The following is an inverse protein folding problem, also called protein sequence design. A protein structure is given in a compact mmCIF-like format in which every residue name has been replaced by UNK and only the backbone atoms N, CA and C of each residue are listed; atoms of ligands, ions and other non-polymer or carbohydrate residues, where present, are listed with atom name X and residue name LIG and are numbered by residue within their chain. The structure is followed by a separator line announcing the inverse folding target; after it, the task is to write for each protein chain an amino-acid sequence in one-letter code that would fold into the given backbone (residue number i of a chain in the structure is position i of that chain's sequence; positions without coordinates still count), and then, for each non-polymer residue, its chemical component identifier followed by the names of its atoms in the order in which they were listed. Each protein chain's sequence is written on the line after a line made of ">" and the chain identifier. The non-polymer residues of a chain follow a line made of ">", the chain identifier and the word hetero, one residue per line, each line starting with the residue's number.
data_IF_253627407347
#
_entry.id   IF_253627407347
#
_cell.length_a   1.000
_cell.length_b   1.000
_cell.length_c   1.000
_cell.angle_alpha   90.00
_cell.angle_beta   90.00
_cell.angle_gamma   90.00
#
_symmetry.space_group_name_H-M   'P 1'
#
loop_
_entity.id
_entity.type
_entity.pdbx_description
1 polymer ?
#
# COMPACT_ATOMS: atom_id res chain seq x y z
N UNK A 1 -20.66 4.18 13.84
CA UNK A 1 -19.67 4.34 13.03
C UNK A 1 -20.43 3.87 12.07
N UNK A 2 -20.15 4.41 10.41
CA UNK A 2 -21.86 4.33 9.59
C UNK A 2 -21.62 3.02 9.02
N UNK A 3 -22.55 2.14 8.65
CA UNK A 3 -22.33 0.57 7.67
C UNK A 3 -21.29 1.00 6.70
N UNK A 4 -21.46 2.15 5.60
CA UNK A 4 -20.27 1.93 4.94
C UNK A 4 -19.12 2.00 5.41
N UNK A 5 -18.52 2.09 6.69
CA UNK A 5 -17.13 1.77 7.04
C UNK A 5 -17.14 0.39 7.25
N UNK A 6 -18.01 -0.38 7.99
CA UNK A 6 -17.56 -2.09 7.98
C UNK A 6 -17.71 -2.57 6.61
N UNK A 7 -18.54 -2.42 5.39
CA UNK A 7 -18.51 -2.44 4.59
C UNK A 7 -17.02 -2.56 3.40
N UNK A 8 -16.54 -1.14 3.50
CA UNK A 8 -15.27 -1.04 3.58
C UNK A 8 -14.49 -2.03 3.79
N UNK A 9 -14.15 -2.41 5.10
CA UNK A 9 -13.84 -3.62 5.96
C UNK A 9 -13.82 -4.70 5.28
N UNK A 10 -14.64 -5.36 4.70
CA UNK A 10 -15.12 -6.50 4.81
C UNK A 10 -14.51 -6.71 3.40
N UNK A 11 -14.64 -6.14 2.34
CA UNK A 11 -14.18 -6.42 0.72
C UNK A 11 -12.85 -6.08 0.85
N UNK A 12 -12.49 -5.52 1.73
CA UNK A 12 -10.57 -5.33 1.84
C UNK A 12 -9.98 -6.82 2.14
N UNK A 13 -10.24 -7.28 2.88
CA UNK A 13 -9.76 -8.82 3.24
C UNK A 13 -9.59 -9.59 1.52
N UNK A 14 -10.53 -8.93 1.40
CA UNK A 14 -9.76 -9.92 -0.40
C UNK A 14 -9.05 -9.17 -0.70
N UNK A 15 -8.80 -8.13 -1.08
CA UNK A 15 -7.88 -7.23 -1.55
C UNK A 15 -6.65 -7.32 -1.05
N UNK A 16 -6.71 -7.46 0.51
CA UNK A 16 -5.40 -7.88 1.28
C UNK A 16 -4.37 -8.84 1.35
N UNK A 17 -4.89 -10.31 0.42
CA UNK A 17 -3.92 -10.98 -0.29
C UNK A 17 -3.35 -10.90 -1.46
N UNK A 18 -3.97 -9.61 -2.57
CA UNK A 18 -3.60 -9.77 -3.64
C UNK A 18 -2.31 -8.16 -3.28
N UNK A 19 -1.97 -8.15 -5.34
CA UNK A 19 -1.39 -7.25 -5.81
C UNK A 19 -2.32 -5.98 -5.19
N UNK A 20 -1.53 -5.07 -4.94
CA UNK A 20 -1.65 -3.84 -4.21
C UNK A 20 -2.15 -2.88 -5.47
N UNK A 21 -1.70 -3.05 -6.93
CA UNK A 21 -1.91 -1.87 -8.01
C UNK A 21 -3.03 -2.19 -8.37
N UNK A 22 -3.31 -4.03 -8.40
CA UNK A 22 -5.12 -4.92 -9.21
C UNK A 22 -6.02 -4.01 -7.88
N UNK A 23 -5.59 -3.98 -6.85
CA UNK A 23 -6.61 -3.09 -5.60
C UNK A 23 -6.96 -1.84 -5.33
N UNK A 24 -5.86 -1.23 -6.29
CA UNK A 24 -6.08 0.23 -6.61
C UNK A 24 -6.82 0.54 -7.44
N UNK A 25 -6.79 -0.43 -9.18
CA UNK A 25 -7.27 -0.43 -10.26
C UNK A 25 -9.04 -0.49 -9.95
N UNK A 26 -9.14 -1.91 -9.38
CA UNK A 26 -10.63 -2.24 -8.79
C UNK A 26 -11.75 -1.02 -7.99
N UNK A 27 -10.57 -0.68 -7.17
CA UNK A 27 -11.01 0.74 -6.23
C UNK A 27 -11.27 1.90 -7.15
N UNK A 28 -10.64 2.91 -8.21
CA UNK A 28 -10.74 3.56 -9.63
C UNK A 28 -12.04 3.23 -10.10
N UNK A 29 -12.36 1.85 -10.65
CA UNK A 29 -13.68 1.26 -11.19
C UNK A 29 -14.85 1.96 -10.32
N UNK A 30 -14.53 0.94 -9.40
CA UNK A 30 -15.89 1.12 -8.62
C UNK A 30 -16.05 2.44 -8.07
N UNK A 31 -15.26 3.59 -7.95
CA UNK A 31 -15.40 5.14 -7.75
C UNK A 31 -15.67 5.62 -8.47
N UNK A 32 -15.82 5.72 -10.08
CA UNK A 32 -16.17 5.83 -10.96
C UNK A 32 -17.57 5.41 -11.21
N UNK A 33 -18.03 3.82 -10.78
CA UNK A 33 -19.47 3.40 -10.73
C UNK A 33 -20.49 4.18 -9.64
N UNK A 34 -19.49 4.88 -8.88
CA UNK A 34 -20.49 5.33 -7.57
C UNK A 34 -20.57 4.31 -6.10
N UNK A 35 -20.04 3.53 -6.28
CA UNK A 35 -19.64 2.23 -5.45
C UNK A 35 -19.01 3.31 -4.03
N UNK A 36 -18.08 3.75 -4.55
CA UNK A 36 -17.49 4.50 -3.24
C UNK A 36 -17.48 5.90 -3.65
N UNK A 37 -17.46 6.85 -2.37
CA UNK A 37 -17.00 7.65 -1.67
C UNK A 37 -15.65 8.84 -2.33
N UNK A 38 -14.87 9.81 -2.89
CA UNK A 38 -13.32 9.95 -2.96
C UNK A 38 -13.14 9.46 -1.82
N UNK A 39 -13.46 9.88 -0.25
CA UNK A 39 -12.92 9.46 0.89
C UNK A 39 -12.64 8.26 1.06
N UNK A 40 -13.28 7.38 0.54
CA UNK A 40 -13.63 5.87 0.69
C UNK A 40 -12.51 5.22 -0.07
N UNK A 41 -12.77 5.91 -1.71
CA UNK A 41 -11.51 5.13 -2.64
C UNK A 41 -10.27 6.04 -2.10
N UNK A 42 -9.88 7.15 -1.72
CA UNK A 42 -8.33 7.42 -1.07
C UNK A 42 -7.56 6.28 0.19
N UNK A 43 -8.76 5.95 1.23
CA UNK A 43 -8.50 5.68 2.39
C UNK A 43 -8.67 3.90 1.90
N UNK A 44 -9.03 3.79 0.65
CA UNK A 44 -9.00 2.35 0.20
C UNK A 44 -7.43 1.97 -0.25
N UNK A 45 -7.14 2.81 -1.40
CA UNK A 45 -6.06 3.04 -2.18
C UNK A 45 -4.79 3.07 -1.23
N UNK A 46 -4.46 3.62 -0.17
CA UNK A 46 -3.19 3.75 0.29
C UNK A 46 -3.36 3.44 2.11
N UNK A 47 -4.57 2.81 2.79
CA UNK A 47 -4.55 2.33 3.63
C UNK A 47 -4.43 0.77 3.93
N UNK A 48 -5.20 0.03 2.85
CA UNK A 48 -5.48 -1.48 2.89
C UNK A 48 -4.81 -2.52 2.04
N UNK A 49 -3.79 -2.27 1.64
CA UNK A 49 -2.84 -3.02 0.68
C UNK A 49 -1.65 -3.90 1.77
N UNK A 50 -1.39 -4.73 1.82
CA UNK A 50 -0.31 -5.75 2.12
C UNK A 50 0.52 -6.36 1.25
N UNK A 51 1.50 -5.84 1.11
CA UNK A 51 2.57 -6.38 -0.12
C UNK A 51 2.40 -8.02 0.08
N UNK A 52 2.42 -8.68 -1.40
CA UNK A 52 2.42 -10.21 -1.13
C UNK A 52 3.32 -11.04 -0.40
N UNK A 53 3.21 -11.95 -0.20
CA UNK A 53 3.70 -12.90 0.50
C UNK A 53 5.07 -12.99 -0.41
N UNK A 54 5.00 -13.24 -1.25
CA UNK A 54 6.37 -13.82 -2.28
C UNK A 54 7.30 -12.74 -2.48
N UNK A 55 6.95 -11.60 -2.00
CA UNK A 55 7.16 -10.50 -2.34
C UNK A 55 8.50 -9.92 -1.07
N UNK A 56 7.69 -10.52 0.18
CA UNK A 56 7.92 -9.87 1.07
C UNK A 56 9.34 -10.85 1.67
N UNK A 57 9.22 -12.18 1.35
CA UNK A 57 9.83 -13.23 1.04
C UNK A 57 11.46 -13.10 -0.04
N UNK A 58 11.28 -12.33 -0.80
CA UNK A 58 12.81 -11.39 -1.54
C UNK A 58 13.47 -10.59 -0.86
N UNK A 59 12.30 -9.70 -0.25
CA UNK A 59 12.96 -8.94 0.81
C UNK A 59 13.91 -9.27 1.77
N UNK A 60 13.24 -10.21 2.43
CA UNK A 60 13.47 -11.17 3.64
C UNK A 60 14.93 -11.99 3.11
N UNK A 61 15.04 -12.93 1.99
CA UNK A 61 16.13 -13.16 1.50
C UNK A 61 17.33 -12.36 1.12
N UNK A 62 16.79 -11.31 0.97
CA UNK A 62 18.02 -10.03 0.63
C UNK A 62 18.55 -9.45 1.64
N UNK A 63 17.86 -9.52 2.81
CA UNK A 63 18.64 -9.30 4.45
C UNK A 63 18.69 -10.20 4.93
N UNK A 64 18.66 -11.46 4.73
CA UNK A 64 19.24 -13.07 5.82
C UNK A 64 18.04 -13.31 6.14
N UNK A 65 17.27 -12.61 6.85
CA UNK A 65 16.18 -12.70 7.46
C UNK A 65 14.96 -14.45 6.97
N UNK A 66 15.62 -15.32 6.08
CA UNK A 66 14.56 -16.43 5.83
C UNK A 66 14.43 -17.26 7.10
N UNK A 67 15.32 -17.64 8.22
CA UNK A 67 15.49 -18.20 9.34
C UNK A 67 14.46 -17.09 10.67
N UNK A 68 14.12 -15.88 10.45
CA UNK A 68 13.23 -15.35 11.16
C UNK A 68 12.08 -14.70 10.52
N UNK A 69 11.53 -15.24 9.20
CA UNK A 69 10.67 -14.90 8.31
C UNK A 69 9.37 -14.66 8.91
N UNK A 70 8.97 -15.59 9.65
CA UNK A 70 7.45 -15.89 10.66
C UNK A 70 7.72 -14.64 11.12
N UNK A 71 8.68 -14.01 12.07
CA UNK A 71 8.22 -12.90 12.94
C UNK A 71 8.75 -11.46 11.82
N UNK A 72 9.43 -11.83 11.25
CA UNK A 72 9.72 -10.40 10.37
C UNK A 72 7.90 -10.18 9.76
N UNK A 73 7.50 -11.27 8.96
CA UNK A 73 6.10 -10.90 7.95
C UNK A 73 4.88 -10.65 8.94
N UNK A 74 4.89 -11.28 10.43
CA UNK A 74 3.53 -10.95 11.49
C UNK A 74 3.84 -9.17 11.58
N UNK A 75 5.62 -9.16 11.65
CA UNK A 75 5.88 -7.61 12.27
C UNK A 75 5.44 -6.49 11.09
N UNK A 76 5.77 -6.97 10.01
CA UNK A 76 4.81 -6.26 8.72
C UNK A 76 2.95 -5.94 8.79
N UNK A 77 2.67 -7.50 9.37
CA UNK A 77 1.11 -7.16 9.50
C UNK A 77 1.35 -6.95 10.60
N UNK A 78 1.38 -6.73 11.72
CA UNK A 78 0.76 -5.79 12.97
C UNK A 78 1.02 -4.08 12.56
N UNK A 79 2.01 -3.65 12.27
CA UNK A 79 2.63 -2.53 11.97
C UNK A 79 1.17 -1.93 10.76
N UNK A 80 0.98 -2.40 9.58
CA UNK A 80 0.08 -2.41 8.57
C UNK A 80 -1.18 -2.22 9.00
N UNK A 81 -1.44 -2.99 10.13
CA UNK A 81 -2.87 -3.02 10.34
C UNK A 81 -3.30 -1.60 11.42
N UNK A 82 -1.90 -1.72 12.37
CA UNK A 82 -1.98 -0.52 13.16
C UNK A 82 -2.39 0.91 11.88
N UNK A 83 -1.11 0.96 10.84
CA UNK A 83 -1.66 2.17 10.05
C UNK A 83 -2.50 2.26 9.36
N UNK A 84 -3.62 1.09 8.76
CA UNK A 84 -4.69 1.02 8.35
C UNK A 84 -6.09 1.58 9.24
N UNK A 85 -5.49 1.18 10.51
CA UNK A 85 -6.63 1.54 11.89
C UNK A 85 -6.37 3.10 12.20
N UNK A 86 -4.94 3.80 12.09
CA UNK A 86 -4.73 5.15 12.09
C UNK A 86 -5.10 6.38 11.16
N UNK A 87 -4.56 5.63 10.28
CA UNK A 87 -4.21 6.94 9.20
C UNK A 87 -5.48 7.41 8.79
N UNK A 88 -6.33 6.59 8.56
CA UNK A 88 -7.89 7.32 8.36
C UNK A 88 -8.54 8.41 8.95
N UNK A 89 -7.87 8.63 10.42
CA UNK A 89 -8.06 9.71 11.22
C UNK A 89 -7.25 10.85 11.13
N UNK A 90 -5.94 10.73 10.19
CA UNK A 90 -4.76 11.82 10.48
C UNK A 90 -5.01 12.29 9.57
N UNK A 91 -4.42 13.75 9.63
CA UNK A 91 -4.08 14.43 8.24
C UNK A 91 -3.09 13.37 7.19
N UNK A 92 -3.08 13.56 5.85
CA UNK A 92 -4.08 14.16 5.37
C UNK A 92 -5.74 13.32 4.41
N UNK A 93 -5.70 12.30 5.40
CA UNK A 93 -6.89 11.71 4.83
C UNK A 93 -8.25 11.94 5.36
N UNK A 94 -7.92 12.73 6.51
CA UNK A 94 -9.09 13.69 7.21
C UNK A 94 -9.97 14.00 5.96
N UNK A 95 -9.33 14.52 5.30
CA UNK A 95 -9.52 16.48 4.95
C UNK A 95 -10.72 15.45 3.46
N UNK A 96 -10.58 14.44 3.13
CA UNK A 96 -11.17 14.08 1.83
C UNK A 96 -13.08 14.31 2.29
N UNK A 97 -13.71 14.47 1.42
CA UNK A 97 -14.95 14.47 2.17
C UNK A 97 -15.87 13.37 1.06
N UNK A 98 -16.61 13.45 1.15
CA UNK A 98 -17.45 12.23 0.98
C UNK A 98 -18.56 12.60 -0.17
N UNK A 99 -17.77 12.73 -1.21
CA UNK A 99 -18.24 13.20 -2.11
C UNK A 99 -17.78 11.70 -3.41
N UNK A 100 -18.96 11.62 -4.70
CA UNK A 100 -19.22 11.14 -5.81
C UNK A 100 -18.42 10.96 -6.74
N UNK A 101 -17.84 10.48 -7.85
CA UNK A 101 -16.99 10.72 -9.02
C UNK A 101 -18.38 11.69 -9.86
N UNK A 102 -18.01 13.01 -10.34
CA UNK A 102 -19.14 13.35 -11.28
C UNK A 102 -20.10 13.86 -10.75
N UNK A 103 -20.76 13.35 -9.33
CA UNK A 103 -22.00 13.65 -8.74
C UNK A 103 -22.76 12.44 -9.23
N UNK A 104 -21.79 11.53 -9.65
CA UNK A 104 -22.92 9.79 -9.61
C UNK A 104 -23.54 9.66 -8.45
N UNK A 105 -25.15 9.10 -9.08
CA UNK A 105 -25.49 8.76 -7.95
C UNK A 105 -24.86 7.94 -6.87
N UNK A 106 -24.91 7.82 -5.59
CA UNK A 106 -23.76 7.01 -4.74
C UNK A 106 -24.93 5.73 -4.61
N UNK A 107 -24.45 4.90 -5.39
CA UNK A 107 -24.90 3.24 -5.63
C UNK A 107 -24.73 2.56 -4.08
N UNK A 108 -25.75 2.96 -3.24
CA UNK A 108 -26.00 2.31 -1.99
C UNK A 108 -26.08 0.37 -2.63
N UNK A 109 -25.26 -0.04 -1.81
CA UNK A 109 -25.43 -1.64 -1.66
C UNK A 109 -26.59 -1.54 -1.42
N UNK A 110 -27.17 -2.88 -2.44
CA UNK A 110 -28.49 -3.57 -2.26
C UNK A 110 -28.00 -3.88 -0.70
N UNK A 111 -28.26 -2.94 0.34
CA UNK A 111 -28.83 -3.67 1.81
C UNK A 111 -29.72 -4.94 1.83
N UNK A 112 -29.14 -6.23 2.40
CA UNK A 112 -29.74 -7.48 2.28
C UNK A 112 -31.47 -7.17 3.27
N UNK A 113 -32.09 -6.89 2.71
CA UNK A 113 -33.88 -7.22 3.55
C UNK A 113 -33.63 -7.63 4.52
N UNK A 114 -34.08 -6.50 5.55
CA UNK A 114 -34.76 -7.53 6.75
C UNK A 114 -35.22 -8.24 6.78
N UNK A 115 -34.90 -9.63 7.66
CA UNK A 115 -35.72 -10.63 7.47
C UNK A 115 -35.27 -11.96 6.73
N UNK A 116 -34.23 -11.10 5.22
CA UNK A 116 -33.97 -12.43 4.21
C UNK A 116 -32.89 -12.94 4.85
N UNK A 117 -32.53 -14.09 4.28
CA UNK A 117 -31.33 -14.91 4.50
C UNK A 117 -30.30 -14.69 3.74
N UNK A 118 -28.93 -14.02 4.15
CA UNK A 118 -28.24 -13.72 3.73
C UNK A 118 -27.41 -14.09 2.52
N UNK A 119 -27.61 -15.98 2.84
CA UNK A 119 -26.43 -16.80 1.93
C UNK A 119 -27.82 -16.91 0.51
N UNK A 120 -28.97 -16.77 0.57
CA UNK A 120 -29.69 -17.33 -0.32
C UNK A 120 -29.95 -15.97 -1.27
N UNK A 121 -30.22 -14.40 -0.72
CA UNK A 121 -29.70 -13.33 -1.43
C UNK A 121 -28.69 -13.24 -2.35
N UNK A 122 -27.28 -13.37 -1.49
CA UNK A 122 -26.12 -13.72 -2.01
C UNK A 122 -26.07 -14.49 -3.12
N UNK A 123 -26.55 -15.78 -2.61
CA UNK A 123 -26.79 -16.90 -4.24
C UNK A 123 -27.55 -16.89 -5.48
N UNK A 124 -28.85 -15.51 -4.92
CA UNK A 124 -29.59 -15.19 -5.62
C UNK A 124 -28.88 -13.92 -6.31
N UNK A 125 -27.99 -13.44 -6.13
CA UNK A 125 -27.46 -12.38 -6.77
C UNK A 125 -26.54 -12.62 -7.52
N UNK A 126 -25.65 -13.87 -6.86
CA UNK A 126 -24.36 -14.39 -7.79
C UNK A 126 -24.97 -15.05 -8.93
N UNK A 127 -26.41 -15.96 -9.09
CA UNK A 127 -27.12 -16.64 -10.10
C UNK A 127 -27.18 -15.90 -11.17
N UNK A 128 -28.14 -14.37 -11.05
CA UNK A 128 -28.41 -13.59 -11.97
C UNK A 128 -27.00 -12.68 -12.54
N UNK A 129 -26.39 -12.00 -11.75
CA UNK A 129 -24.90 -11.65 -12.21
C UNK A 129 -23.96 -13.04 -13.46
N UNK A 130 -24.39 -14.01 -12.91
CA UNK A 130 -23.81 -15.34 -13.79
C UNK A 130 -24.51 -15.22 -14.68
N UNK A 131 -25.52 -15.15 -14.99
CA UNK A 131 -26.72 -15.03 -16.16
C UNK A 131 -26.70 -14.21 -17.13
N UNK A 132 -25.83 -13.31 -16.68
CA UNK A 132 -25.77 -12.30 -17.56
C UNK A 132 -24.27 -12.09 -17.70
N UNK A 133 -23.54 -12.88 -17.50
CA UNK A 133 -22.29 -12.92 -17.60
C UNK A 133 -21.56 -12.67 -18.98
N UNK A 134 -20.45 -12.29 -19.69
CA UNK A 134 -20.65 -12.24 -20.81
C UNK A 134 -19.64 -13.63 -20.94
N UNK A 135 -19.65 -14.13 -22.76
CA UNK A 135 -18.80 -15.70 -22.55
C UNK A 135 -17.78 -16.12 -22.17
N UNK A 136 -17.29 -16.86 -21.89
CA UNK A 136 -15.81 -16.95 -21.41
C UNK A 136 -15.16 -16.86 -22.46
N UNK A 137 -15.27 -16.52 -23.66
CA UNK A 137 -14.44 -15.88 -24.63
C UNK A 137 -13.85 -14.70 -24.92
N UNK A 138 -15.23 -14.03 -24.24
CA UNK A 138 -15.06 -12.55 -24.51
C UNK A 138 -14.40 -12.44 -22.48
N UNK A 139 -14.58 -12.79 -21.40
CA UNK A 139 -13.74 -13.25 -20.45
C UNK A 139 -12.32 -12.99 -20.85
N UNK A 140 -11.71 -14.16 -21.24
CA UNK A 140 -10.38 -14.44 -21.86
C UNK A 140 -9.71 -13.20 -22.53
N UNK A 141 -10.41 -12.46 -23.73
CA UNK A 141 -9.90 -11.47 -24.41
C UNK A 141 -9.50 -10.62 -23.52
N UNK A 142 -10.99 -9.84 -23.06
CA UNK A 142 -10.72 -8.49 -21.95
C UNK A 142 -9.66 -8.85 -21.13
N UNK A 143 -9.42 -9.95 -20.82
CA UNK A 143 -8.73 -10.07 -19.48
C UNK A 143 -6.78 -10.52 -20.29
N UNK A 144 -7.20 -10.75 -21.55
CA UNK A 144 -5.82 -10.58 -22.01
C UNK A 144 -5.23 -8.77 -22.81
N UNK A 145 -6.27 -8.71 -22.88
CA UNK A 145 -6.01 -6.77 -23.27
C UNK A 145 -6.01 -6.36 -22.18
N UNK A 146 -6.67 -6.27 -20.72
CA UNK A 146 -6.18 -5.31 -19.67
C UNK A 146 -4.86 -5.84 -19.56
N UNK A 147 -3.70 -7.43 -19.50
CA UNK A 147 -2.76 -7.20 -19.36
C UNK A 147 -1.85 -6.55 -20.34
N UNK A 148 -2.35 -6.79 -21.53
CA UNK A 148 -0.99 -6.11 -22.64
C UNK A 148 -1.47 -4.19 -22.09
N UNK A 149 -2.90 -3.90 -21.53
CA UNK A 149 -3.26 -2.70 -21.58
C UNK A 149 -2.12 -1.97 -20.20
N UNK A 150 -2.14 -3.03 -19.27
CA UNK A 150 -1.16 -2.37 -17.96
C UNK A 150 0.43 -2.74 -18.63
N UNK A 151 0.97 -3.80 -19.07
CA UNK A 151 2.60 -3.79 -19.52
C UNK A 151 2.97 -2.97 -20.33
N UNK A 152 2.38 -2.27 -21.39
CA UNK A 152 2.38 -0.98 -22.60
C UNK A 152 2.19 0.05 -21.49
N UNK A 153 1.23 0.14 -20.40
CA UNK A 153 0.42 1.49 -19.82
C UNK A 153 1.72 1.80 -18.36
N UNK A 154 1.72 0.66 -18.12
CA UNK A 154 2.68 0.98 -16.65
C UNK A 154 3.96 0.20 -16.54
N UNK A 155 4.58 -0.52 -17.59
CA UNK A 155 5.58 -1.02 -17.32
C UNK A 155 7.03 0.57 -17.88
N UNK A 156 6.27 1.61 -18.89
CA UNK A 156 7.10 2.55 -19.35
C UNK A 156 7.36 3.46 -17.89
N UNK A 157 6.17 3.81 -17.49
CA UNK A 157 5.68 4.12 -16.54
C UNK A 157 6.76 4.29 -15.21
N UNK A 158 6.77 3.32 -14.39
CA UNK A 158 7.82 2.13 -13.73
C UNK A 158 9.17 2.69 -14.22
N UNK A 159 9.72 1.90 -15.17
CA UNK A 159 10.78 2.18 -15.51
C UNK A 159 11.43 3.93 -15.37
N UNK A 160 10.80 4.45 -16.10
CA UNK A 160 10.88 6.03 -16.16
C UNK A 160 10.94 6.34 -14.72
N UNK A 161 9.94 6.64 -13.74
CA UNK A 161 9.89 6.76 -12.55
C UNK A 161 11.23 6.58 -11.72
N UNK A 162 11.31 4.70 -12.24
CA UNK A 162 12.45 4.11 -11.07
C UNK A 162 13.89 4.82 -11.72
N UNK A 163 13.76 4.88 -12.53
CA UNK A 163 15.46 5.52 -13.24
C UNK A 163 15.89 6.51 -12.27
N UNK A 164 14.66 7.60 -12.63
CA UNK A 164 15.15 8.74 -12.33
C UNK A 164 15.51 9.00 -10.68
N UNK A 165 14.54 7.99 -10.20
CA UNK A 165 14.24 8.02 -8.41
C UNK A 165 15.61 7.28 -8.01
N UNK A 166 16.50 6.45 -9.06
CA UNK A 166 17.64 5.99 -8.84
C UNK A 166 18.69 6.64 -9.21
N UNK A 167 18.50 7.29 -10.04
CA UNK A 167 19.64 8.75 -10.55
C UNK A 167 19.66 9.76 -8.88
N UNK A 168 18.68 9.94 -9.04
CA UNK A 168 18.41 11.00 -7.56
C UNK A 168 19.12 10.48 -6.27
N UNK A 169 18.79 9.37 -6.65
CA UNK A 169 19.41 8.50 -4.71
C UNK A 169 20.73 8.37 -4.81
N UNK A 170 21.30 7.71 -6.18
CA UNK A 170 22.91 7.18 -6.31
C UNK A 170 23.82 8.66 -6.29
N UNK A 171 23.34 9.32 -7.25
CA UNK A 171 24.31 10.51 -7.83
C UNK A 171 23.64 12.31 -7.10
N UNK A 172 22.70 12.08 -5.90
CA UNK A 172 22.30 13.39 -5.52
C UNK A 172 22.72 13.50 -3.93
N UNK A 173 23.01 14.35 -3.22
CA UNK A 173 22.52 14.08 -1.72
C UNK A 173 20.99 14.02 -1.19
N UNK A 174 19.86 14.42 -2.55
CA UNK A 174 18.87 14.94 -1.75
C UNK A 174 18.39 13.99 -0.86
N UNK A 175 18.27 12.83 -0.86
CA UNK A 175 17.84 11.91 -0.03
C UNK A 175 18.77 11.91 1.61
N UNK A 176 20.05 12.38 1.63
CA UNK A 176 20.49 12.57 2.80
C UNK A 176 20.22 13.89 3.27
N UNK A 177 20.01 14.83 2.70
CA UNK A 177 19.36 16.32 2.94
C UNK A 177 18.00 15.90 3.64
N UNK A 178 16.91 15.71 2.72
CA UNK A 178 15.90 15.54 3.12
C UNK A 178 15.50 14.26 4.63
N UNK A 179 16.50 13.00 4.67
CA UNK A 179 16.45 12.09 5.94
C UNK A 179 16.73 13.20 7.69
N UNK A 180 17.67 14.29 7.29
CA UNK A 180 17.83 15.04 8.43
C UNK A 180 17.03 14.55 9.40
N UNK A 181 15.74 15.15 9.40
CA UNK A 181 14.60 15.26 10.93
C UNK A 181 14.47 13.33 10.71
N UNK A 182 14.21 12.44 9.86
CA UNK A 182 14.39 10.90 10.55
C UNK A 182 15.11 10.58 11.03
N UNK A 183 16.89 10.91 10.62
CA UNK A 183 17.93 10.69 11.95
C UNK A 183 17.42 11.27 13.34
N UNK A 184 17.27 12.17 13.31
CA UNK A 184 16.52 12.66 14.99
C UNK A 184 15.29 11.90 15.67
N UNK A 185 14.61 11.08 14.44
CA UNK A 185 13.42 10.55 15.06
C UNK A 185 13.85 8.20 15.38
N UNK A 186 15.02 8.09 14.25
CA UNK A 186 15.56 7.10 14.72
C UNK A 186 16.65 7.25 15.86
N UNK A 187 17.42 8.31 16.16
CA UNK A 187 18.12 8.49 17.66
C UNK A 187 17.20 8.72 18.52
N UNK A 188 15.83 9.21 18.41
CA UNK A 188 15.35 8.97 19.46
C UNK A 188 14.57 7.82 20.29
N UNK A 189 14.12 7.03 19.27
CA UNK A 189 13.85 5.61 19.37
C UNK A 189 14.96 4.46 19.61
N UNK A 190 16.47 5.17 19.91
CA UNK A 190 17.49 4.50 19.75
C UNK A 190 17.80 3.23 19.42
N UNK A 191 17.58 3.67 17.71
CA UNK A 191 18.08 2.50 16.82
C UNK A 191 19.46 2.75 16.12
N UNK A 192 20.12 1.79 16.19
CA UNK A 192 21.52 1.82 15.75
C UNK A 192 21.64 2.46 14.43
N UNK A 193 23.19 3.30 14.17
CA UNK A 193 23.19 3.45 12.40
C UNK A 193 22.24 4.11 11.74
N UNK A 194 21.28 5.18 12.83
CA UNK A 194 20.48 5.81 11.96
C UNK A 194 20.91 6.69 11.14
N UNK A 195 22.13 7.42 10.65
CA UNK A 195 22.49 8.45 9.81
C UNK A 195 22.52 7.79 8.90
N UNK A 196 22.87 6.22 8.85
CA UNK A 196 22.34 5.49 7.48
C UNK A 196 21.50 4.77 6.94
N UNK A 197 20.63 4.72 7.87
CA UNK A 197 19.52 3.99 8.38
C UNK A 197 18.46 5.07 7.41
N UNK A 198 18.51 6.27 7.99
CA UNK A 198 17.41 7.22 7.34
C UNK A 198 17.16 7.51 5.88
N UNK A 199 18.82 7.82 5.24
CA UNK A 199 18.03 7.82 3.46
C UNK A 199 17.48 6.79 2.82
N UNK A 200 18.05 5.32 3.34
CA UNK A 200 17.47 4.18 2.83
C UNK A 200 16.07 4.36 3.20
N UNK A 201 15.63 4.82 4.65
CA UNK A 201 14.08 4.65 4.70
C UNK A 201 13.06 5.61 3.83
N UNK A 202 13.80 7.57 3.36
CA UNK A 202 13.31 7.89 2.44
C UNK A 202 12.95 7.41 0.89
N UNK A 203 14.14 7.06 0.16
CA UNK A 203 14.13 6.16 -0.84
C UNK A 203 13.12 5.20 -1.20
N UNK A 204 12.82 4.39 0.13
CA UNK A 204 11.64 3.67 -0.23
C UNK A 204 10.17 4.26 -0.65
N UNK A 205 10.12 5.80 -0.48
CA UNK A 205 9.17 6.65 -1.41
C UNK A 205 9.20 6.25 -3.37
N UNK A 206 10.40 6.09 -3.39
CA UNK A 206 10.41 5.69 -4.75
C UNK A 206 9.98 4.37 -5.21
N UNK A 207 11.16 3.32 -4.74
CA UNK A 207 10.47 1.78 -4.59
C UNK A 207 11.12 1.06 -3.29
N UNK A 208 9.74 -0.28 -3.29
CA UNK A 208 9.94 -0.57 -1.88
C UNK A 208 11.55 -1.99 -1.60
N UNK A 209 11.99 -1.77 -2.37
CA UNK A 209 12.98 -3.02 -3.26
C UNK A 209 15.03 -2.23 -2.35
N UNK A 210 14.48 -0.90 -2.62
CA UNK A 210 15.90 -0.34 -2.82
C UNK A 210 16.19 0.06 -1.44
N UNK A 211 15.91 0.19 -0.23
CA UNK A 211 15.92 0.59 0.92
C UNK A 211 16.69 -1.04 1.38
N UNK A 212 16.46 -2.69 1.45
CA UNK A 212 16.93 -3.66 1.29
C UNK A 212 18.67 -3.70 0.81
N UNK A 213 18.34 -2.95 -0.20
CA UNK A 213 19.63 -3.31 -1.72
C UNK A 213 20.42 -2.26 -0.44
N UNK A 214 20.08 -0.81 -0.05
CA UNK A 214 21.15 -0.24 0.80
C UNK A 214 21.58 -0.59 1.46
N UNK A 215 20.65 -0.98 2.80
CA UNK A 215 20.77 -1.68 4.08
C UNK A 215 21.58 -3.20 4.22
N UNK A 216 21.64 -3.72 3.29
CA UNK A 216 22.23 -5.49 3.24
C UNK A 216 23.43 -4.90 2.47
N UNK A 217 24.02 -4.07 2.00
CA UNK A 217 25.60 -3.86 1.45
C UNK A 217 26.50 -3.25 2.30
N UNK A 218 25.97 -2.91 3.31
CA UNK A 218 26.23 -2.07 4.34
C UNK A 218 26.68 -2.72 5.51
N UNK A 219 27.86 -2.46 7.00
CA UNK A 219 27.68 -2.65 8.04
C UNK A 219 27.18 -1.98 9.07
N UNK A 220 25.96 -2.30 8.55
CA UNK A 220 24.69 -1.82 9.53
C UNK A 220 23.60 -2.72 10.30
N UNK A 221 23.58 -2.32 11.43
CA UNK A 221 23.26 -3.63 12.48
C UNK A 221 21.94 -4.30 11.98
N UNK A 222 21.78 -5.62 12.48
CA UNK A 222 21.11 -6.54 11.97
C UNK A 222 19.50 -6.09 12.65
N UNK A 223 19.49 -5.36 13.86
CA UNK A 223 18.04 -4.80 13.85
C UNK A 223 17.91 -3.70 13.50
N UNK A 224 18.77 -2.92 12.85
CA UNK A 224 18.80 -1.45 12.26
C UNK A 224 18.40 -2.39 10.39
N UNK A 225 18.36 -3.58 10.11
CA UNK A 225 18.60 -4.07 8.81
C UNK A 225 17.11 -4.27 8.83
N UNK A 226 16.70 -4.66 10.04
CA UNK A 226 15.36 -5.85 9.95
C UNK A 226 13.77 -4.67 9.81
N UNK A 227 14.61 -3.58 10.77
CA UNK A 227 13.57 -2.68 11.01
C UNK A 227 13.39 -1.81 9.57
N UNK A 228 14.51 -1.49 8.71
CA UNK A 228 14.21 -1.03 7.48
C UNK A 228 13.56 -2.14 5.95
N UNK A 229 14.08 -2.79 6.63
CA UNK A 229 13.12 -4.36 5.03
C UNK A 229 11.84 -4.18 5.75
N UNK A 230 11.19 -4.31 6.96
CA UNK A 230 9.52 -4.44 7.87
C UNK A 230 9.14 -2.84 7.55
N UNK A 231 10.06 -2.01 6.95
CA UNK A 231 9.44 -0.72 7.23
C UNK A 231 9.78 -0.56 5.58
N UNK A 232 9.67 -0.94 4.57
CA UNK A 232 9.92 -0.78 3.42
C UNK A 232 8.49 -1.36 2.96
N UNK A 233 8.47 -2.65 2.99
CA UNK A 233 7.44 -3.28 2.94
C UNK A 233 6.07 -2.55 3.54
N UNK A 234 5.75 -1.83 4.53
CA UNK A 234 4.87 -1.36 5.55
C UNK A 234 4.74 -0.24 4.43
N UNK A 235 5.09 0.61 4.41
CA UNK A 235 5.35 2.37 3.56
C UNK A 235 4.35 2.38 2.60
N UNK A 236 4.25 0.91 1.62
CA UNK A 236 2.75 0.66 0.45
C UNK A 236 3.08 2.00 -0.15
N UNK A 237 3.48 3.27 -0.23
CA UNK A 237 3.26 4.30 -1.36
C UNK A 237 4.91 4.46 -1.72
N UNK A 238 5.30 3.61 -2.79
CA UNK A 238 5.93 3.44 -3.92
C UNK A 238 5.86 4.38 -5.19
N UNK A 239 6.68 4.91 -5.38
CA UNK A 239 6.23 5.89 -6.74
C UNK A 239 5.98 5.31 -8.28
N UNK A 240 7.22 3.83 -8.55
CA UNK A 240 7.28 3.26 -9.24
C UNK A 240 6.18 2.05 -9.68
N UNK A 241 5.30 2.16 -8.70
CA UNK A 241 4.23 1.06 -8.43
C UNK A 241 2.84 1.91 -8.00
N UNK A 242 2.65 1.86 -7.05
CA UNK A 242 0.98 1.67 -5.87
C UNK A 242 1.19 3.68 -6.77
N UNK A 243 2.17 4.36 -6.12
CA UNK A 243 2.05 5.84 -6.14
C UNK A 243 1.67 5.87 -7.99
N UNK A 244 2.12 5.20 -8.62
CA UNK A 244 2.29 5.73 -10.04
C UNK A 244 0.83 5.00 -10.64
N UNK A 245 -0.02 3.89 -10.04
CA UNK A 245 -1.27 3.66 -10.24
C UNK A 245 -2.05 4.65 -9.95
N UNK A 246 -1.63 5.05 -8.75
CA UNK A 246 -2.63 6.29 -8.35
C UNK A 246 -3.02 7.74 -8.91
N UNK A 247 -1.90 7.64 -8.92
CA UNK A 247 -1.50 9.19 -10.16
C UNK A 247 -2.22 9.09 -11.48
N UNK A 248 -2.40 8.03 -11.83
CA UNK A 248 -3.31 7.86 -13.43
C UNK A 248 -4.48 7.37 -12.93
N UNK A 249 -4.81 7.00 -12.07
CA UNK A 249 -6.22 7.07 -11.61
C UNK A 249 -6.78 8.37 -11.27
N UNK A 250 -8.17 8.05 -11.64
CA UNK A 250 -9.33 9.42 -11.26
C UNK A 250 -9.46 9.51 -9.31
N UNK A 251 -8.53 8.43 -8.79
CA UNK A 251 -8.54 9.31 -7.18
C UNK A 251 -8.00 10.32 -7.22
N UNK A 252 -8.68 11.25 -6.43
CA UNK A 252 -8.41 12.73 -5.80
C UNK A 252 -7.21 12.36 -5.09
N UNK A 253 -6.34 12.21 -5.55
CA UNK A 253 -4.76 12.50 -4.68
C UNK A 253 -3.93 12.56 -5.94
N UNK A 254 -2.55 13.80 -5.42
CA UNK A 254 -1.57 14.19 -5.80
C UNK A 254 -0.32 13.79 -5.64
N UNK A 255 0.96 14.11 -5.94
CA UNK A 255 2.11 13.50 -5.33
C UNK A 255 2.43 13.79 -4.05
N UNK A 256 2.19 15.12 -4.26
CA UNK A 256 2.42 16.24 -2.62
C UNK A 256 1.49 15.31 -1.85
N UNK A 257 0.25 14.96 -2.04
CA UNK A 257 -0.22 13.73 -0.70
C UNK A 257 0.06 12.90 -0.64
N UNK A 258 0.38 11.93 -1.59
CA UNK A 258 1.34 10.81 -1.84
C UNK A 258 2.55 10.76 -0.82
N UNK A 259 3.07 11.80 -0.91
CA UNK A 259 4.35 11.49 -0.35
C UNK A 259 4.13 12.05 1.21
N UNK A 260 3.12 13.11 1.57
CA UNK A 260 2.83 13.33 2.76
C UNK A 260 1.97 12.08 3.77
N UNK A 261 1.43 11.02 3.14
CA UNK A 261 1.01 10.02 3.40
C UNK A 261 1.60 8.91 3.26
N UNK A 262 3.13 8.79 2.88
CA UNK A 262 4.15 7.99 3.26
C UNK A 262 5.07 8.50 4.07
N UNK A 263 4.93 9.51 4.51
CA UNK A 263 6.18 10.41 5.92
C UNK A 263 4.88 9.79 7.17
N UNK A 264 3.63 9.88 7.08
CA UNK A 264 2.90 10.04 7.85
C UNK A 264 2.80 8.10 8.38
N UNK A 265 2.88 7.69 7.36
CA UNK A 265 2.43 5.92 7.57
C UNK A 265 3.46 5.74 8.02
N UNK A 266 4.91 6.57 7.53
CA UNK A 266 6.46 6.02 8.26
C UNK A 266 6.71 6.62 9.79
N UNK A 267 6.24 7.53 10.24
CA UNK A 267 6.28 7.82 11.63
C UNK A 267 4.88 6.97 12.46
N UNK A 268 3.94 6.43 12.22
CA UNK A 268 3.13 5.45 13.02
C UNK A 268 3.69 4.22 12.87
N UNK A 269 4.27 3.67 11.56
CA UNK A 269 4.94 2.23 11.62
C UNK A 269 5.93 2.11 12.94
N UNK A 270 7.27 3.01 12.16
CA UNK A 270 8.75 2.77 12.80
C UNK A 270 8.34 2.69 14.11
N UNK A 271 7.70 3.35 15.29
CA UNK A 271 7.66 2.84 16.81
C UNK A 271 7.18 1.36 16.83
N UNK A 272 6.53 1.09 16.41
CA UNK A 272 5.83 -0.27 16.14
C UNK A 272 6.72 -1.39 15.75
N UNK A 273 7.05 -1.17 15.10
CA UNK A 273 8.45 -1.84 14.56
C UNK A 273 9.62 -2.00 15.28
N UNK A 274 10.18 -0.66 15.90
CA UNK A 274 11.20 -1.01 16.55
C UNK A 274 10.96 -1.51 18.16
N UNK A 275 9.22 -1.25 18.57
CA UNK A 275 9.47 -2.35 19.60
C UNK A 275 9.12 -3.53 19.90
N UNK A 276 8.59 -4.08 18.07
CA UNK A 276 8.95 -5.37 18.33
C UNK A 276 10.50 -6.11 18.15
N UNK A 277 10.79 -5.69 16.84
CA UNK A 277 12.53 -5.61 16.61
C UNK A 277 13.48 -5.93 17.89
N UNK A 278 13.12 -4.99 18.82
CA UNK A 278 13.67 -5.00 19.91
C UNK A 278 13.60 -5.95 21.14
N UNK A 279 12.08 -6.85 20.93
CA UNK A 279 12.19 -7.93 21.33
C UNK A 279 12.03 -9.32 21.11
N UNK A 280 12.63 -8.87 19.58
CA UNK A 280 13.33 -10.29 18.72
C UNK A 280 14.72 -10.43 18.87
N UNK A 281 15.30 -9.04 18.90
CA UNK A 281 16.92 -8.86 18.96
C UNK A 281 17.45 -8.85 20.07
N UNK A 282 16.49 -9.10 21.32
CA UNK A 282 16.98 -8.64 23.02
C UNK A 282 18.05 -10.34 23.18
#
# INVERSE_FOLDING_TARGET
>A
MSSAASDVYKRQISSWLGDGTLGIMITNTQYKQGFYTAKEAVIISVCFSLVSLPFSTVIADQLGFMHIFVPFYATVCIASLACALIMPRVYPLNKFKDTTYNNVEHLKEDLVPKGANIFNFGLNKAINRASNAPSIKDILVNGFKTVIDMYIGLLPLVMAWGTLALIVAEFTPVFKIISLPVVYILEFLKIPDASQAAPAILVGFTDMFLPSIIVSGSEINTMTQFIVGVLSITQLIYLTETGAVILKADIPLNLKDLFIIFLTRTIIALPIITIIAKFIFA
#
